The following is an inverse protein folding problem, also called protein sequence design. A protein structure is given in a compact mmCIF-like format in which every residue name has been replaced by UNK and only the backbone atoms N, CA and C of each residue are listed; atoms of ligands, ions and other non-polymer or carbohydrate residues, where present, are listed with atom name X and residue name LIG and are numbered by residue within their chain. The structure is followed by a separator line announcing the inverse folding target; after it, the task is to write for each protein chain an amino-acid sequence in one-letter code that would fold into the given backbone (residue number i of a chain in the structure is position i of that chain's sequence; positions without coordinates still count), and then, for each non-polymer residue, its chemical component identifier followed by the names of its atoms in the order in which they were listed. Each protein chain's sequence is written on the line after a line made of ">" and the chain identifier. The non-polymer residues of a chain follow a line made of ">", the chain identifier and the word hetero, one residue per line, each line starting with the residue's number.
data_IF_416445763787
#
_entry.id   IF_416445763787
#
_cell.length_a   1.000
_cell.length_b   1.000
_cell.length_c   1.000
_cell.angle_alpha   90.00
_cell.angle_beta   90.00
_cell.angle_gamma   90.00
#
_symmetry.space_group_name_H-M   'P 1'
#
loop_
_entity.id
_entity.type
_entity.pdbx_description
1 polymer ?
#
# COMPACT_ATOMS: atom_id res chain seq x y z
N UNK A 1 -13.93 -16.08 4.57
CA UNK A 1 -15.24 -16.28 5.63
C UNK A 1 -15.35 -14.58 6.17
N UNK A 2 -16.24 -13.99 5.80
CA UNK A 2 -16.17 -12.40 6.79
C UNK A 2 -17.83 -12.68 6.97
N UNK A 3 -17.99 -12.22 8.53
CA UNK A 3 -19.31 -11.96 9.21
C UNK A 3 -18.94 -10.74 10.00
N UNK A 4 -19.98 -9.49 9.88
CA UNK A 4 -20.20 -8.78 10.42
C UNK A 4 -21.24 -8.84 11.07
N UNK A 5 -21.17 -8.37 12.40
CA UNK A 5 -22.46 -7.90 13.15
C UNK A 5 -22.70 -6.45 13.47
N UNK A 6 -23.65 -5.35 13.02
CA UNK A 6 -23.92 -4.24 12.83
C UNK A 6 -24.76 -3.94 14.80
N UNK A 7 -24.01 -4.07 15.40
CA UNK A 7 -24.89 -3.91 17.04
C UNK A 7 -25.49 -1.61 16.97
N UNK A 8 -25.04 -1.28 15.77
CA UNK A 8 -25.82 0.37 15.80
C UNK A 8 -27.10 0.02 14.85
N UNK A 9 -27.47 -0.85 14.68
CA UNK A 9 -28.84 -0.68 13.90
C UNK A 9 -28.60 -0.45 12.63
N UNK A 10 -27.37 -0.67 11.60
CA UNK A 10 -27.20 -0.81 10.38
C UNK A 10 -27.32 -2.38 10.03
N UNK A 11 -27.00 -2.91 9.19
CA UNK A 11 -27.84 -4.16 8.05
C UNK A 11 -25.78 -4.61 8.29
N UNK A 12 -26.07 -6.10 8.88
CA UNK A 12 -25.49 -7.12 8.67
C UNK A 12 -24.35 -7.42 7.12
N UNK A 13 -23.24 -7.70 7.40
CA UNK A 13 -22.30 -8.64 6.24
C UNK A 13 -22.12 -9.41 6.48
N UNK A 14 -22.47 -10.41 5.65
CA UNK A 14 -22.00 -11.77 5.66
C UNK A 14 -21.68 -12.47 4.05
N UNK A 15 -20.03 -12.72 3.82
CA UNK A 15 -19.75 -13.04 2.62
C UNK A 15 -18.76 -14.83 2.35
N UNK A 16 -19.24 -15.36 1.78
CA UNK A 16 -17.98 -16.32 1.61
C UNK A 16 -17.60 -16.02 0.39
N UNK A 17 -16.03 -16.20 0.39
CA UNK A 17 -15.49 -15.99 -1.60
C UNK A 17 -14.25 -16.84 -1.10
N UNK A 18 -13.86 -17.27 -2.37
CA UNK A 18 -12.41 -18.09 -2.51
C UNK A 18 -11.76 -17.11 -3.26
N UNK A 19 -10.01 -16.65 -3.24
CA UNK A 19 -9.63 -16.26 -4.32
C UNK A 19 -8.28 -16.74 -5.02
N UNK A 20 -7.94 -16.57 -6.08
CA UNK A 20 -6.14 -16.95 -6.62
C UNK A 20 -5.93 -15.93 -6.96
N UNK A 21 -4.31 -15.84 -6.38
CA UNK A 21 -3.75 -14.08 -6.81
C UNK A 21 -2.75 -15.08 -7.70
N UNK A 22 -2.29 -14.85 -8.69
CA UNK A 22 -0.99 -14.75 -9.24
C UNK A 22 -0.74 -14.07 -9.28
N UNK A 23 1.30 -14.12 -9.25
CA UNK A 23 2.00 -12.72 -9.70
C UNK A 23 3.27 -13.86 -10.80
N UNK A 24 3.78 -12.80 -10.99
CA UNK A 24 5.08 -12.91 -12.14
C UNK A 24 6.24 -12.06 -12.00
N UNK A 25 7.11 -12.21 -11.77
CA UNK A 25 8.67 -11.76 -11.41
C UNK A 25 9.60 -11.83 -12.03
N UNK A 26 9.57 -11.20 -13.26
CA UNK A 26 10.91 -11.38 -14.48
C UNK A 26 12.46 -11.16 -13.77
N UNK A 27 13.42 -11.74 -14.24
CA UNK A 27 14.73 -11.26 -13.83
C UNK A 27 14.79 -10.09 -14.92
N UNK A 28 16.27 -9.83 -15.11
CA UNK A 28 16.65 -8.48 -15.95
C UNK A 28 17.61 -9.18 -16.90
N UNK A 29 17.18 -8.29 -17.40
CA UNK A 29 18.24 -8.70 -18.66
C UNK A 29 19.91 -8.47 -18.14
N UNK A 30 20.64 -9.25 -18.81
CA UNK A 30 22.31 -8.68 -19.11
C UNK A 30 22.57 -7.27 -19.97
N UNK A 31 23.57 -6.65 -19.17
CA UNK A 31 24.32 -5.61 -19.18
C UNK A 31 24.73 -4.75 -17.88
N UNK A 32 24.72 -3.33 -18.57
CA UNK A 32 25.28 -2.34 -17.48
C UNK A 32 23.50 -1.99 -16.95
N UNK A 33 22.92 -2.03 -17.50
CA UNK A 33 21.30 -1.59 -17.48
C UNK A 33 20.62 -3.15 -17.82
N UNK A 34 20.06 -3.28 -16.89
CA UNK A 34 19.05 -4.97 -16.79
C UNK A 34 17.55 -4.21 -16.79
N UNK A 35 17.05 -4.75 -17.42
CA UNK A 35 14.83 -4.79 -18.01
C UNK A 35 14.38 -5.96 -17.62
N UNK A 36 13.36 -5.39 -17.13
CA UNK A 36 12.44 -7.04 -16.87
C UNK A 36 10.95 -6.52 -16.41
N UNK A 37 10.08 -7.05 -15.97
CA UNK A 37 9.04 -7.23 -15.94
C UNK A 37 7.96 -7.82 -14.51
N UNK A 38 7.37 -7.53 -13.96
CA UNK A 38 6.62 -7.41 -13.39
C UNK A 38 4.64 -7.87 -13.81
N UNK A 39 4.05 -8.48 -13.61
CA UNK A 39 2.84 -8.65 -14.17
C UNK A 39 2.08 -9.54 -12.17
N UNK A 40 1.12 -9.23 -12.65
CA UNK A 40 -0.25 -10.07 -11.82
C UNK A 40 -1.58 -10.06 -12.43
N UNK A 41 -2.59 -11.27 -11.86
CA UNK A 41 -3.97 -11.72 -12.50
C UNK A 41 -4.25 -12.13 -11.11
N UNK A 42 -5.49 -11.68 -10.37
CA UNK A 42 -6.30 -12.14 -9.63
C UNK A 42 -7.95 -12.24 -10.08
N UNK A 43 -8.40 -13.89 -9.31
CA UNK A 43 -9.68 -13.84 -9.61
C UNK A 43 -10.09 -14.17 -8.25
N UNK A 44 -11.63 -13.91 -7.91
CA UNK A 44 -12.11 -14.01 -6.49
C UNK A 44 -13.55 -13.97 -7.47
N UNK A 45 -14.18 -15.38 -6.62
CA UNK A 45 -15.38 -16.28 -6.64
C UNK A 45 -16.03 -15.70 -4.91
N UNK A 46 -17.25 -15.79 -5.51
CA UNK A 46 -18.74 -15.49 -4.45
C UNK A 46 -18.66 -16.88 -4.21
N UNK A 47 -18.76 -17.51 -2.94
CA UNK A 47 -19.38 -19.13 -2.69
C UNK A 47 -20.26 -18.97 -2.45
N UNK A 48 -20.63 -18.12 -1.75
CA UNK A 48 -22.26 -17.80 -1.01
C UNK A 48 -23.61 -17.01 -1.76
N UNK A 49 -24.82 -17.70 -1.95
CA UNK A 49 -25.94 -16.67 -1.82
C UNK A 49 -27.14 -16.38 -1.09
N UNK A 50 -27.95 -15.80 -1.70
CA UNK A 50 -29.36 -15.69 -0.88
C UNK A 50 -29.26 -14.53 -0.39
N UNK A 51 -30.23 -13.72 0.79
CA UNK A 51 -30.69 -12.84 1.40
C UNK A 51 -29.50 -12.10 2.79
N UNK A 52 -28.73 -11.31 2.64
CA UNK A 52 -28.21 -10.26 3.60
C UNK A 52 -26.75 -10.96 3.47
N UNK A 53 -26.37 -11.99 2.11
CA UNK A 53 -25.12 -12.38 1.73
C UNK A 53 -24.50 -11.24 0.72
N UNK A 54 -24.58 -10.24 1.18
CA UNK A 54 -23.50 -9.18 0.74
C UNK A 54 -23.32 -7.77 2.10
N UNK A 55 -22.25 -6.76 1.52
CA UNK A 55 -21.70 -5.59 2.27
C UNK A 55 -20.78 -6.30 3.51
N UNK A 56 -20.10 -6.83 2.51
CA UNK A 56 -18.75 -7.35 3.63
C UNK A 56 -17.44 -6.54 3.06
N UNK A 57 -17.65 -6.04 1.87
CA UNK A 57 -16.94 -4.90 1.30
C UNK A 57 -16.08 -5.87 0.56
N UNK A 58 -15.78 -7.14 0.08
CA UNK A 58 -14.99 -8.24 -0.13
C UNK A 58 -15.03 -8.28 -1.83
N UNK A 59 -16.53 -7.94 -2.18
CA UNK A 59 -16.26 -7.84 -3.73
C UNK A 59 -16.83 -6.52 -4.15
N UNK A 60 -16.86 -5.84 -5.37
CA UNK A 60 -17.70 -5.20 -6.13
C UNK A 60 -18.99 -5.05 -5.76
N UNK A 61 -19.70 -3.73 -5.67
CA UNK A 61 -21.13 -3.90 -5.72
C UNK A 61 -21.70 -3.50 -7.17
N UNK A 62 -22.59 -4.03 -7.11
CA UNK A 62 -23.50 -3.85 -8.20
C UNK A 62 -24.67 -2.04 -7.64
N UNK A 63 -25.05 -1.81 -8.69
CA UNK A 63 -25.95 -0.60 -8.98
C UNK A 63 -27.09 -0.70 -7.83
N UNK A 64 -27.51 -1.98 -7.63
CA UNK A 64 -28.59 -2.19 -7.18
C UNK A 64 -27.92 -2.86 -5.29
N UNK A 65 -27.28 -2.58 -5.01
CA UNK A 65 -26.16 -2.31 -3.90
C UNK A 65 -26.09 -4.14 -3.18
N UNK A 66 -26.00 -5.16 -4.17
CA UNK A 66 -25.84 -6.25 -4.09
C UNK A 66 -24.30 -6.63 -4.25
N UNK A 67 -23.24 -7.45 -3.60
CA UNK A 67 -21.80 -8.15 -4.04
C UNK A 67 -21.81 -8.33 -5.59
N UNK A 68 -21.02 -8.25 -6.12
CA UNK A 68 -20.84 -9.31 -7.64
C UNK A 68 -20.61 -10.89 -7.26
N UNK A 69 -20.75 -11.48 -7.96
CA UNK A 69 -21.05 -12.86 -8.07
C UNK A 69 -19.28 -13.60 -7.75
N UNK A 70 -18.69 -12.70 -8.88
CA UNK A 70 -17.25 -12.86 -9.56
C UNK A 70 -16.44 -11.45 -9.65
N UNK A 71 -15.09 -11.20 -9.16
CA UNK A 71 -14.39 -10.26 -9.54
C UNK A 71 -13.15 -10.65 -9.89
N UNK A 72 -12.53 -9.75 -10.72
CA UNK A 72 -10.98 -10.08 -11.61
C UNK A 72 -10.21 -8.53 -11.40
N UNK A 73 -8.91 -8.75 -11.41
CA UNK A 73 -8.10 -7.22 -11.15
C UNK A 73 -6.57 -8.04 -11.77
N UNK A 74 -6.33 -7.31 -12.69
CA UNK A 74 -4.76 -7.52 -13.55
C UNK A 74 -4.00 -6.31 -13.63
N UNK A 75 -2.62 -6.45 -13.95
CA UNK A 75 -1.80 -5.17 -13.69
C UNK A 75 -0.23 -5.66 -13.62
N UNK A 76 0.72 -4.71 -14.89
CA UNK A 76 1.71 -5.14 -14.97
C UNK A 76 2.59 -4.04 -15.01
N UNK A 77 4.27 -3.92 -14.52
CA UNK A 77 4.90 -3.09 -14.66
C UNK A 77 6.46 -3.05 -14.65
N UNK A 78 6.81 -2.40 -15.54
CA UNK A 78 8.18 -2.44 -16.23
C UNK A 78 9.20 -1.88 -15.14
N UNK A 79 10.64 -2.74 -14.90
CA UNK A 79 11.42 -2.04 -14.10
C UNK A 79 12.89 -2.20 -15.17
N UNK A 80 13.59 -0.74 -14.24
CA UNK A 80 14.66 -1.10 -14.64
C UNK A 80 16.00 -1.38 -13.70
N UNK A 81 17.18 -1.30 -13.77
CA UNK A 81 18.01 -1.94 -12.66
C UNK A 81 19.43 -1.42 -13.63
N UNK A 82 20.60 -0.55 -12.67
CA UNK A 82 21.52 -0.50 -12.74
C UNK A 82 21.89 -0.33 -11.24
N UNK A 83 22.98 -1.18 -11.74
CA UNK A 83 23.72 -1.90 -9.85
C UNK A 83 22.55 -1.97 -8.73
N UNK A 84 23.08 -1.44 -7.87
CA UNK A 84 21.83 -1.30 -6.55
C UNK A 84 20.50 -0.48 -6.37
N UNK A 85 20.66 0.13 -7.90
CA UNK A 85 19.26 0.87 -7.98
C UNK A 85 18.35 0.43 -9.15
N UNK A 86 16.89 0.46 -8.75
CA UNK A 86 16.10 -0.01 -9.36
C UNK A 86 15.08 0.86 -10.00
N UNK A 87 14.55 1.07 -10.56
CA UNK A 87 13.24 2.21 -11.29
C UNK A 87 12.15 1.29 -11.95
N UNK A 88 10.53 1.19 -11.13
CA UNK A 88 9.53 0.47 -11.64
C UNK A 88 8.64 1.76 -12.40
N UNK A 89 7.92 1.26 -12.83
CA UNK A 89 6.57 2.13 -13.62
C UNK A 89 5.63 1.08 -13.83
N UNK A 90 4.09 1.36 -13.34
CA UNK A 90 3.09 0.38 -13.59
C UNK A 90 2.41 0.48 -12.38
N UNK A 91 1.57 -1.05 -12.70
CA UNK A 91 0.58 -0.82 -11.66
C UNK A 91 1.45 -1.69 -10.59
N UNK A 92 2.00 -1.08 -9.26
CA UNK A 92 2.90 -1.66 -8.37
C UNK A 92 1.89 -1.49 -6.89
N UNK A 93 2.79 -1.80 -5.90
CA UNK A 93 2.26 -2.06 -4.66
C UNK A 93 3.34 -1.39 -3.58
N UNK A 94 3.66 -0.25 -3.59
CA UNK A 94 4.04 0.27 -2.33
C UNK A 94 3.95 0.14 -0.77
N UNK A 95 5.21 -0.29 -0.10
CA UNK A 95 4.76 -0.32 1.22
C UNK A 95 5.68 0.18 2.33
N UNK A 96 5.41 1.33 2.97
CA UNK A 96 6.63 2.06 3.63
C UNK A 96 5.40 2.70 4.71
N UNK A 97 6.05 3.62 5.50
CA UNK A 97 5.65 4.24 7.10
C UNK A 97 4.33 5.26 6.57
N UNK A 98 4.43 5.85 5.01
CA UNK A 98 4.19 6.88 4.96
C UNK A 98 2.94 6.57 3.56
N UNK A 99 3.33 5.65 3.06
CA UNK A 99 2.24 5.01 1.88
C UNK A 99 2.26 3.79 1.92
N UNK A 100 0.92 3.22 1.98
CA UNK A 100 0.61 1.48 2.19
C UNK A 100 -0.46 1.49 1.68
N UNK A 101 -0.57 0.10 0.85
CA UNK A 101 -2.29 0.10 0.71
C UNK A 101 -2.69 -1.08 1.15
N UNK A 102 -3.88 -0.87 0.74
CA UNK A 102 -4.64 -2.24 1.37
C UNK A 102 -4.40 -3.49 0.85
N UNK A 103 -4.39 -4.33 2.35
CA UNK A 103 -4.88 -5.99 1.47
C UNK A 103 -5.36 -6.28 2.12
N UNK A 104 -6.84 -6.30 2.43
CA UNK A 104 -7.31 -6.92 4.12
C UNK A 104 -8.88 -6.92 3.68
N UNK A 105 -9.16 -7.27 1.99
CA UNK A 105 -9.91 -7.76 1.22
C UNK A 105 -9.54 -9.12 0.36
N UNK A 106 -10.48 -9.35 -0.54
CA UNK A 106 -10.28 -10.73 -1.64
C UNK A 106 -9.00 -9.89 -2.93
N UNK A 107 -8.96 -9.05 -2.94
CA UNK A 107 -7.24 -8.33 -3.88
C UNK A 107 -6.50 -7.37 -2.68
N UNK A 108 -5.62 -7.43 -2.88
CA UNK A 108 -4.68 -6.19 -2.22
C UNK A 108 -4.57 -4.85 -3.52
N UNK A 109 -4.74 -3.78 -2.57
CA UNK A 109 -4.89 -2.58 -3.44
C UNK A 109 -3.51 -2.14 -4.21
N UNK A 110 -3.70 -1.77 -5.20
CA UNK A 110 -2.22 -1.46 -6.40
C UNK A 110 -2.36 0.03 -6.45
N UNK A 111 -1.38 0.67 -6.95
CA UNK A 111 -1.31 2.07 -7.20
C UNK A 111 -0.59 1.96 -8.94
N UNK A 112 -0.64 2.96 -9.66
CA UNK A 112 -0.06 3.34 -11.27
C UNK A 112 1.34 4.26 -11.09
N UNK A 113 1.62 4.29 -11.05
CA UNK A 113 2.99 5.47 -11.15
C UNK A 113 4.88 4.66 -11.02
N UNK A 114 5.14 5.41 -10.58
CA UNK A 114 6.81 5.40 -10.58
C UNK A 114 7.12 5.00 -9.27
N UNK A 115 8.01 3.96 -8.88
CA UNK A 115 8.80 3.78 -7.71
C UNK A 115 10.14 3.20 -7.79
N UNK A 116 11.38 4.14 -7.16
CA UNK A 116 12.62 4.03 -7.08
C UNK A 116 13.23 3.44 -5.80
N UNK A 117 14.10 2.63 -5.92
CA UNK A 117 14.69 2.30 -4.73
C UNK A 117 16.23 2.50 -4.77
N UNK A 118 17.11 2.36 -4.12
CA UNK A 118 18.36 2.26 -3.96
C UNK A 118 19.56 2.08 -3.00
N UNK A 119 20.45 1.11 -3.11
CA UNK A 119 21.17 0.75 -1.89
C UNK A 119 22.32 1.00 -2.44
N UNK A 120 23.14 1.87 -3.67
CA UNK A 120 24.27 2.52 -3.94
C UNK A 120 25.44 3.29 -2.55
N UNK A 121 24.86 3.55 -1.71
CA UNK A 121 25.68 4.23 -0.23
C UNK A 121 25.21 2.63 0.60
N UNK A 122 26.34 2.41 1.10
CA UNK A 122 26.50 1.30 2.17
C UNK A 122 25.50 1.73 3.57
N UNK A 123 25.03 0.96 3.59
CA UNK A 123 24.13 1.53 5.30
C UNK A 123 22.76 2.00 4.58
N UNK A 124 22.58 2.52 3.69
CA UNK A 124 21.52 3.52 3.30
C UNK A 124 20.71 2.77 2.18
N UNK A 125 19.64 3.37 2.59
CA UNK A 125 18.29 2.41 1.64
C UNK A 125 17.54 3.35 1.42
N UNK A 126 17.51 4.13 0.14
CA UNK A 126 16.55 4.95 0.10
C UNK A 126 15.47 4.49 -1.04
N UNK A 127 14.34 5.05 -1.04
CA UNK A 127 12.96 4.83 -1.29
C UNK A 127 12.02 6.23 -1.98
N UNK A 128 11.62 5.97 -3.17
CA UNK A 128 10.66 7.49 -3.57
C UNK A 128 9.08 6.75 -4.29
N UNK A 129 8.45 7.79 -4.50
CA UNK A 129 7.63 7.15 -5.19
C UNK A 129 6.91 8.58 -5.68
N UNK A 130 6.21 8.17 -7.38
CA UNK A 130 5.19 9.21 -7.30
C UNK A 130 4.09 8.11 -8.17
N UNK A 131 2.82 8.29 -7.55
CA UNK A 131 1.69 7.82 -8.00
C UNK A 131 0.31 8.43 -8.12
N UNK A 132 -0.14 8.51 -9.84
CA UNK A 132 -1.02 9.36 -10.27
C UNK A 132 -2.48 8.67 -10.15
N UNK A 133 -2.31 7.40 -9.77
CA UNK A 133 -4.09 6.81 -9.61
C UNK A 133 -3.95 5.48 -8.99
N UNK A 134 -4.71 4.94 -7.85
CA UNK A 134 -4.99 3.74 -7.60
C UNK A 134 -6.38 3.07 -7.89
N UNK A 135 -6.12 1.70 -7.33
CA UNK A 135 -6.89 0.76 -7.71
C UNK A 135 -7.04 0.25 -6.18
N UNK A 136 -8.51 0.37 -5.59
CA UNK A 136 -8.67 -0.28 -3.94
C UNK A 136 -9.06 -2.06 -4.39
N UNK A 137 -9.15 -2.46 -3.20
CA UNK A 137 -9.35 -3.98 -2.98
C UNK A 137 -10.42 -4.41 -3.68
N UNK A 138 -11.39 -3.74 -4.01
CA UNK A 138 -13.10 -4.10 -4.42
C UNK A 138 -13.33 -3.03 -5.62
N UNK A 139 -12.31 -2.84 -6.37
CA UNK A 139 -11.93 -1.65 -8.01
C UNK A 139 -11.37 -3.36 -8.69
N UNK A 140 -12.05 -2.86 -10.22
CA UNK A 140 -11.62 -3.93 -11.07
C UNK A 140 -10.61 -2.82 -12.42
N UNK A 141 -10.91 -1.39 -11.93
CA UNK A 141 -10.25 -0.25 -12.81
C UNK A 141 -9.36 0.32 -11.74
N UNK A 142 -8.06 0.74 -12.74
CA UNK A 142 -6.66 1.18 -11.81
C UNK A 142 -6.56 2.53 -12.28
N UNK A 143 -7.34 3.43 -12.57
CA UNK A 143 -7.77 4.95 -12.81
C UNK A 143 -8.36 5.86 -11.90
N UNK A 144 -8.46 5.33 -10.66
CA UNK A 144 -9.47 5.64 -9.67
C UNK A 144 -8.71 7.28 -8.75
N UNK A 145 -9.07 7.88 -8.36
CA UNK A 145 -8.63 8.91 -6.77
C UNK A 145 -8.29 7.75 -6.33
N UNK A 146 -7.09 8.69 -4.83
CA UNK A 146 -6.50 7.73 -4.01
C UNK A 146 -8.02 8.18 -3.24
N UNK A 147 -8.56 7.20 -2.36
CA UNK A 147 -9.35 7.79 -1.27
C UNK A 147 -9.45 7.08 0.11
N UNK A 148 -9.62 8.44 0.43
CA UNK A 148 -9.38 8.62 2.68
C UNK A 148 -10.72 8.31 2.83
N UNK A 149 -10.79 7.02 3.43
CA UNK A 149 -11.59 6.73 3.79
C UNK A 149 -12.31 6.96 5.25
N UNK A 150 -11.86 7.07 6.01
CA UNK A 150 -11.94 7.93 7.27
C UNK A 150 -12.94 9.32 6.87
N UNK A 151 -12.55 10.00 5.82
CA UNK A 151 -13.19 11.65 5.53
C UNK A 151 -14.21 11.56 4.69
N UNK A 152 -14.18 10.04 3.90
CA UNK A 152 -14.89 9.95 2.63
C UNK A 152 -14.99 10.85 1.32
N UNK A 153 -13.90 11.03 1.34
CA UNK A 153 -13.38 12.10 0.71
C UNK A 153 -11.79 11.37 -0.54
N UNK A 154 -12.15 11.89 -1.69
CA UNK A 154 -10.75 11.44 -2.83
C UNK A 154 -9.38 12.73 -2.69
N UNK A 155 -8.32 12.03 -3.07
CA UNK A 155 -6.79 12.92 -3.00
C UNK A 155 -6.48 12.60 -4.62
N UNK A 156 -5.82 13.36 -5.18
CA UNK A 156 -5.43 13.57 -6.52
C UNK A 156 -4.00 12.33 -6.16
N UNK A 157 -2.57 13.20 -6.60
CA UNK A 157 -1.69 11.87 -6.81
C UNK A 157 -0.95 11.93 -5.19
N UNK A 158 -0.10 10.91 -5.28
CA UNK A 158 0.90 10.52 -3.78
C UNK A 158 1.66 10.17 -4.40
N UNK A 159 2.84 11.40 -3.79
CA UNK A 159 4.11 11.29 -3.54
C UNK A 159 5.07 10.72 -2.48
N UNK A 160 6.18 10.32 -2.26
CA UNK A 160 6.99 9.46 -1.04
C UNK A 160 8.34 9.85 -1.46
N UNK A 161 9.08 10.49 -0.47
CA UNK A 161 10.31 9.97 -0.36
C UNK A 161 10.80 9.99 0.94
N UNK A 162 11.93 8.73 1.61
CA UNK A 162 12.37 7.87 2.48
C UNK A 162 13.48 7.40 2.55
N UNK A 163 13.98 6.68 3.48
CA UNK A 163 14.70 5.53 3.25
C UNK A 163 15.33 5.58 5.11
N UNK A 164 16.30 4.58 5.04
CA UNK A 164 16.84 3.83 6.23
C UNK A 164 18.09 3.95 6.85
N UNK A 165 18.72 4.55 7.21
CA UNK A 165 20.22 4.64 7.63
C UNK A 165 21.07 3.41 8.77
N UNK A 166 21.60 2.35 8.59
CA UNK A 166 22.31 2.03 9.68
C UNK A 166 23.35 3.05 9.65
N UNK A 167 23.32 3.22 11.08
CA UNK A 167 24.59 3.99 12.17
C UNK A 167 25.66 3.23 12.55
N UNK A 168 25.31 1.86 12.90
CA UNK A 168 25.89 1.06 13.27
C UNK A 168 25.07 -0.40 13.05
N UNK A 169 25.75 -1.64 13.34
CA UNK A 169 25.23 -3.09 13.92
C UNK A 169 23.27 -3.04 14.36
N UNK A 170 23.84 -1.97 15.73
CA UNK A 170 22.99 -1.94 16.25
C UNK A 170 21.72 -1.07 16.06
N UNK A 171 22.07 0.22 15.59
CA UNK A 171 21.40 1.26 15.88
C UNK A 171 21.06 1.54 13.89
N UNK A 172 19.88 1.96 14.01
CA UNK A 172 19.39 2.32 12.46
C UNK A 172 18.62 3.43 12.93
N UNK A 173 18.08 4.27 11.92
CA UNK A 173 17.16 5.52 11.95
C UNK A 173 16.18 5.52 10.65
N UNK A 174 15.18 5.44 10.72
CA UNK A 174 14.70 5.77 9.10
C UNK A 174 13.82 7.29 9.03
N UNK A 175 13.41 7.63 8.24
CA UNK A 175 12.81 9.04 7.57
C UNK A 175 11.73 8.52 6.29
N UNK A 176 10.91 9.14 6.61
CA UNK A 176 9.94 9.29 5.67
C UNK A 176 9.01 10.46 4.75
N UNK A 177 9.08 11.18 3.98
CA UNK A 177 7.57 12.30 3.93
C UNK A 177 7.14 11.61 2.91
N UNK A 178 5.33 12.30 3.03
CA UNK A 178 4.43 11.96 1.99
C UNK A 178 3.53 12.89 1.81
N UNK A 179 3.17 13.37 0.52
CA UNK A 179 2.32 14.34 0.33
C UNK A 179 1.23 13.44 -0.70
N UNK A 180 0.08 13.51 0.04
CA UNK A 180 -1.69 12.95 -0.66
C UNK A 180 -2.36 14.62 -1.18
N UNK A 181 -2.42 14.79 -2.36
CA UNK A 181 -2.88 15.88 -3.26
C UNK A 181 -3.93 16.29 -2.45
N UNK A 182 -4.03 17.55 -1.96
CA UNK A 182 -5.69 17.83 -1.80
C UNK A 182 -6.15 17.19 -0.26
N UNK A 183 -4.91 16.82 0.28
CA UNK A 183 -5.63 15.62 1.68
C UNK A 183 -4.71 15.90 2.98
N UNK A 184 -3.49 15.23 2.42
CA UNK A 184 -2.47 15.49 4.04
C UNK A 184 -0.97 15.75 3.44
N UNK A 185 -0.18 16.14 4.30
CA UNK A 185 1.67 15.72 4.25
C UNK A 185 2.00 14.79 5.67
N UNK A 186 2.41 13.83 5.44
CA UNK A 186 2.75 12.98 6.91
C UNK A 186 4.31 12.96 6.68
N UNK A 187 5.01 13.43 7.59
CA UNK A 187 6.50 12.91 8.18
C UNK A 187 6.63 11.52 9.01
N UNK A 188 7.26 10.96 8.44
CA UNK A 188 7.59 9.60 9.45
C UNK A 188 8.79 9.47 10.19
N UNK A 189 9.28 9.98 11.51
CA UNK A 189 10.73 9.44 12.05
C UNK A 189 10.71 8.17 12.57
N UNK A 190 11.31 7.23 12.74
CA UNK A 190 11.76 5.98 13.76
C UNK A 190 13.37 6.39 14.06
N UNK A 191 13.56 5.71 15.24
CA UNK A 191 14.98 5.26 16.12
C UNK A 191 14.67 3.26 16.62
N UNK A 192 15.79 3.02 16.07
CA UNK A 192 15.52 1.56 15.80
C UNK A 192 17.15 1.24 17.02
N UNK A 193 17.54 0.44 17.88
CA UNK A 193 18.39 -0.24 18.89
C UNK A 193 18.50 -1.69 19.21
N UNK A 194 19.14 -2.00 19.13
CA UNK A 194 19.22 -3.63 19.28
C UNK A 194 20.42 -3.54 20.36
N UNK A 195 19.56 -3.54 22.16
CA UNK A 195 20.90 -4.04 23.25
C UNK A 195 21.13 -5.87 22.75
N UNK A 196 22.51 -6.22 22.83
CA UNK A 196 22.70 -6.89 23.05
C UNK A 196 22.88 -7.17 25.08
N UNK A 197 22.09 -8.26 25.15
CA UNK A 197 22.63 -9.13 26.78
C UNK A 197 22.79 -10.50 26.90
N UNK A 198 23.86 -10.66 25.66
CA UNK A 198 24.64 -11.89 25.71
C UNK A 198 24.41 -12.77 24.73
N UNK A 199 25.26 -13.94 24.84
CA UNK A 199 25.10 -14.59 23.21
C UNK A 199 23.88 -14.67 22.45
N UNK A 200 22.43 -15.14 23.34
CA UNK A 200 21.32 -15.37 22.82
C UNK A 200 20.36 -14.63 22.97
N UNK A 201 20.74 -13.00 23.99
CA UNK A 201 19.33 -12.62 24.00
C UNK A 201 19.50 -11.24 23.82
N UNK A 202 18.64 -10.48 23.33
CA UNK A 202 18.85 -9.27 22.66
C UNK A 202 17.15 -8.40 23.31
N UNK A 203 17.64 -6.95 23.60
CA UNK A 203 16.44 -6.46 23.76
C UNK A 203 15.97 -4.73 22.66
N UNK A 204 15.18 -5.63 21.89
CA UNK A 204 15.16 -4.20 20.91
C UNK A 204 14.59 -2.85 21.47
N UNK A 205 15.12 -1.96 21.21
CA UNK A 205 14.12 -0.56 21.62
C UNK A 205 13.82 0.00 20.00
N UNK A 206 12.24 -0.04 19.72
CA UNK A 206 11.96 0.70 18.80
C UNK A 206 10.87 2.15 19.16
N UNK A 207 11.31 3.44 18.71
CA UNK A 207 10.47 4.33 18.89
C UNK A 207 10.20 4.88 17.65
N UNK A 208 8.81 5.58 16.99
CA UNK A 208 8.49 6.08 15.94
C UNK A 208 7.59 7.27 16.47
N UNK A 209 7.53 8.42 15.57
CA UNK A 209 6.81 9.92 15.61
C UNK A 209 6.21 9.68 14.18
N UNK A 210 5.06 9.81 14.18
CA UNK A 210 4.08 10.65 12.68
C UNK A 210 3.64 12.13 12.64
N UNK A 211 4.13 13.23 12.12
CA UNK A 211 3.65 14.44 12.05
C UNK A 211 2.77 14.34 11.03
N UNK A 212 1.67 14.94 10.99
CA UNK A 212 0.95 15.00 9.75
C UNK A 212 -0.18 16.44 9.88
N UNK A 213 0.02 16.70 8.49
CA UNK A 213 -0.50 18.19 8.45
C UNK A 213 -1.81 18.39 7.45
N UNK A 214 -2.81 19.22 6.95
CA UNK A 214 -3.22 19.42 6.30
C UNK A 214 -2.12 20.01 5.23
N UNK A 215 -2.83 19.67 3.25
CA UNK A 215 -2.35 20.07 2.13
C UNK A 215 -3.18 20.17 1.19
N UNK A 216 -3.13 21.57 0.42
CA UNK A 216 -3.70 21.41 -0.74
C UNK A 216 -5.06 22.20 0.04
N UNK A 217 -6.61 21.65 -0.53
CA UNK A 217 -7.40 22.25 -0.82
C UNK A 217 -8.05 21.41 0.82
N UNK A 218 -7.23 20.76 1.67
CA UNK A 218 -7.79 19.93 3.04
C UNK A 218 -8.94 19.15 2.77
N UNK A 219 -9.22 18.64 1.99
CA UNK A 219 -10.39 18.43 1.94
C UNK A 219 -10.72 17.02 2.68
N UNK A 220 -9.85 16.51 3.80
CA UNK A 220 -9.95 15.54 4.30
C UNK A 220 -10.23 16.12 5.97
N UNK A 221 -10.33 18.02 6.57
CA UNK A 221 -10.42 18.54 7.09
C UNK A 221 -8.79 19.70 7.41
N UNK A 222 -9.08 20.04 8.46
CA UNK A 222 -8.14 20.15 9.12
C UNK A 222 -7.16 19.47 9.85
N UNK A 223 -5.95 19.18 9.76
CA UNK A 223 -5.53 18.20 10.23
C UNK A 223 -4.00 18.50 10.86
N UNK A 224 -3.81 18.50 11.72
CA UNK A 224 -2.81 18.66 12.50
C UNK A 224 -2.12 17.32 13.63
N UNK A 225 -1.96 16.69 13.74
CA UNK A 225 -1.48 15.60 14.52
C UNK A 225 -0.41 15.34 14.45
N UNK A 226 0.18 15.23 15.85
CA UNK A 226 1.55 14.37 15.93
C UNK A 226 1.37 13.03 16.84
N UNK A 227 1.30 12.18 16.47
CA UNK A 227 1.50 10.52 17.51
C UNK A 227 3.02 9.81 17.54
#
# INVERSE_FOLDING_TARGET
>A
YYNSDNHSGGKDGRELGHRILSAFTSGYTSGTVGFGLDAHAYLALKLDSGRGRNRSDMFPMKSNGASRDESTSAGAAVKMRISRSELKYGDLRPYNPVFALADTRMFPATATGFMFTSSEIDDLYIDAGHFTSGKDYNQTHGDGDFFAGYAGVKGGNVDYLGGSYGIDDNTSVTLYTSRYEDLWRQHYLNGNYTLPLGEQRALNLDANIYRTTEQGQALAGNIDVTA
#
